data_IF_424920367665
#
_entry.id   IF_424920367665
#
_cell.length_a   1.000
_cell.length_b   1.000
_cell.length_c   1.000
_cell.angle_alpha   90.00
_cell.angle_beta   90.00
_cell.angle_gamma   90.00
#
_symmetry.space_group_name_H-M   'P 1'
#
loop_
_entity.id
_entity.type
_entity.pdbx_description
1 polymer ?
#
# COMPACT_ATOMS: atom_id res chain seq x y z
N UNK A 1 -5.97 4.27 3.81
CA UNK A 1 -5.91 5.06 5.17
C UNK A 1 -5.97 6.15 5.27
N UNK A 2 -6.72 7.16 6.19
CA UNK A 2 -6.61 8.36 6.29
C UNK A 2 -5.30 8.83 6.39
N UNK A 3 -5.04 9.82 5.77
CA UNK A 3 -3.55 10.87 6.09
C UNK A 3 -3.67 11.68 7.38
N UNK A 4 -2.89 11.67 8.20
CA UNK A 4 -2.55 12.82 9.75
C UNK A 4 -3.43 14.18 9.21
N UNK A 5 -4.38 14.40 10.29
CA UNK A 5 -4.72 15.93 9.98
C UNK A 5 -3.58 17.05 10.11
N UNK A 6 -2.44 17.04 10.47
CA UNK A 6 -1.08 17.83 10.53
C UNK A 6 -0.33 17.58 9.57
N UNK A 7 -0.34 16.80 8.17
CA UNK A 7 0.20 16.53 7.33
C UNK A 7 0.04 17.69 6.07
N UNK A 8 1.65 18.25 5.29
CA UNK A 8 1.75 19.32 4.74
C UNK A 8 0.62 18.99 3.07
N UNK A 9 0.59 18.02 2.49
CA UNK A 9 -0.16 17.38 1.36
C UNK A 9 -1.25 16.58 1.64
N UNK A 10 -2.49 16.82 1.41
CA UNK A 10 -3.64 15.95 1.37
C UNK A 10 -4.22 15.28 2.66
N UNK A 11 -3.86 16.63 3.90
CA UNK A 11 -4.54 16.35 5.03
C UNK A 11 -6.17 15.62 5.11
N UNK A 12 -6.44 14.76 6.12
CA UNK A 12 -7.46 13.91 6.34
C UNK A 12 -7.94 13.51 4.92
N UNK A 13 -7.47 13.20 3.83
CA UNK A 13 -7.84 12.45 2.46
C UNK A 13 -7.40 11.37 2.82
N UNK A 14 -7.81 10.07 2.13
CA UNK A 14 -7.42 8.78 2.31
C UNK A 14 -6.61 8.48 1.33
N UNK A 15 -5.72 7.37 1.52
CA UNK A 15 -4.73 7.15 0.35
C UNK A 15 -4.65 5.22 0.41
N UNK A 16 -4.36 5.04 -0.52
CA UNK A 16 -3.92 3.64 -1.19
C UNK A 16 -3.08 3.09 0.22
N UNK A 17 -2.86 1.72 0.66
CA UNK A 17 -1.65 1.17 1.26
C UNK A 17 -0.95 -0.19 0.14
N UNK A 18 0.47 -0.28 0.33
CA UNK A 18 1.50 0.64 0.34
C UNK A 18 1.50 2.05 -0.55
N UNK A 19 1.78 3.09 0.12
CA UNK A 19 2.26 4.33 -0.42
C UNK A 19 3.61 4.92 -0.35
N UNK A 20 4.15 5.51 -1.33
CA UNK A 20 5.29 5.94 -1.04
C UNK A 20 6.04 6.89 -2.18
N UNK A 21 7.39 7.95 -1.67
CA UNK A 21 7.61 8.57 -2.31
C UNK A 21 9.45 7.99 -2.72
N UNK A 22 9.77 7.74 -4.24
CA UNK A 22 11.31 6.95 -4.30
C UNK A 22 12.45 7.85 -3.25
N UNK A 23 12.53 7.65 -2.76
CA UNK A 23 13.58 8.26 -2.37
C UNK A 23 15.37 7.42 -2.67
N UNK A 24 16.25 8.25 -3.04
CA UNK A 24 17.93 7.37 -2.70
C UNK A 24 18.20 7.04 -1.82
N UNK A 25 19.11 6.14 -1.53
CA UNK A 25 19.76 5.35 -2.56
C UNK A 25 19.03 4.22 -3.20
N UNK A 26 17.56 3.93 -2.74
CA UNK A 26 17.06 2.41 -2.83
C UNK A 26 16.18 2.78 -4.27
N UNK A 27 16.96 2.52 -5.55
CA UNK A 27 16.38 2.65 -7.14
C UNK A 27 15.73 1.26 -7.82
N UNK A 28 14.77 0.97 -6.40
CA UNK A 28 14.17 -0.62 -6.53
C UNK A 28 12.83 -0.37 -6.16
N UNK A 29 11.98 -0.15 -7.31
CA UNK A 29 10.26 -0.02 -6.44
C UNK A 29 10.38 -1.12 -5.87
N UNK A 30 10.42 -2.79 -6.27
CA UNK A 30 10.57 -3.89 -5.23
C UNK A 30 10.90 -3.78 -4.07
N UNK A 31 11.90 -3.11 -3.28
CA UNK A 31 12.56 -2.89 -2.58
C UNK A 31 11.57 -1.67 -1.55
N UNK A 32 11.40 -0.38 -2.38
CA UNK A 32 10.37 0.12 -1.48
C UNK A 32 8.99 0.14 -1.57
N UNK A 33 8.18 -1.53 -1.95
CA UNK A 33 7.47 -1.69 -1.96
C UNK A 33 6.94 -2.77 -0.18
N UNK A 34 8.42 -3.49 -0.33
CA UNK A 34 8.77 -4.73 1.11
C UNK A 34 8.61 -3.12 1.89
N UNK A 35 9.35 -2.15 1.88
CA UNK A 35 9.43 -1.22 3.22
C UNK A 35 8.37 -0.77 3.72
N UNK A 36 7.81 -0.24 3.17
CA UNK A 36 6.21 0.36 3.18
C UNK A 36 5.16 0.04 3.51
N UNK A 37 4.59 -1.98 3.17
CA UNK A 37 4.43 -3.02 3.42
C UNK A 37 5.05 -3.14 4.94
N UNK A 38 6.00 -3.27 4.99
CA UNK A 38 6.51 -3.38 7.02
C UNK A 38 5.97 -2.25 7.52
N UNK A 39 6.26 -0.55 7.10
CA UNK A 39 6.30 0.42 7.66
C UNK A 39 4.75 0.33 7.94
N UNK A 40 4.02 0.72 7.13
CA UNK A 40 2.74 1.19 6.66
C UNK A 40 1.95 0.04 7.69
N UNK A 41 1.83 -1.03 7.03
CA UNK A 41 1.25 -2.37 7.66
C UNK A 41 1.39 -2.97 8.33
N UNK A 42 2.28 -2.96 8.84
CA UNK A 42 2.53 -3.77 9.97
C UNK A 42 3.95 -3.21 11.69
N UNK A 43 3.75 -1.39 11.71
CA UNK A 43 4.27 -0.50 11.74
C UNK A 43 6.35 -1.17 12.30
N UNK A 44 6.28 -1.75 11.40
CA UNK A 44 7.83 -1.75 11.04
C UNK A 44 8.36 -0.54 11.23
N UNK A 45 9.59 0.15 12.71
CA UNK A 45 10.13 1.31 12.58
C UNK A 45 10.67 1.79 11.20
N UNK A 46 10.59 2.82 10.84
CA UNK A 46 11.41 3.68 9.82
C UNK A 46 12.64 3.64 9.64
N UNK A 47 12.93 3.36 8.41
CA UNK A 47 14.57 3.19 8.15
C UNK A 47 15.62 2.00 8.69
N UNK A 48 14.68 0.72 9.21
CA UNK A 48 15.43 0.08 9.32
C UNK A 48 15.86 -0.73 8.19
N UNK A 49 17.51 -0.62 8.46
CA UNK A 49 18.73 -0.96 7.33
C UNK A 49 18.23 -2.86 6.89
N UNK A 50 18.06 -3.52 8.25
CA UNK A 50 17.68 -4.79 8.19
C UNK A 50 16.01 -5.37 8.12
N UNK A 51 15.25 -4.37 7.37
CA UNK A 51 14.07 -4.20 7.30
C UNK A 51 13.51 -5.70 6.25
N UNK A 52 14.73 -6.08 5.53
CA UNK A 52 14.15 -7.73 5.14
C UNK A 52 14.35 -9.02 5.68
N UNK A 53 14.71 -8.93 6.82
CA UNK A 53 15.00 -9.80 8.32
C UNK A 53 13.16 -9.46 8.89
N UNK A 54 12.66 -8.53 9.05
CA UNK A 54 11.39 -8.30 9.27
C UNK A 54 10.17 -9.63 8.87
N UNK A 55 9.86 -10.47 10.15
CA UNK A 55 8.88 -11.27 9.71
C UNK A 55 8.11 -11.06 8.69
N UNK A 56 6.73 -9.90 8.86
CA UNK A 56 5.84 -10.48 7.89
C UNK A 56 6.51 -9.66 6.14
N UNK A 57 7.70 -9.25 6.68
CA UNK A 57 8.85 -9.42 5.22
C UNK A 57 8.82 -11.00 3.96
N UNK A 58 9.89 -10.98 5.37
CA UNK A 58 10.14 -12.38 4.96
C UNK A 58 8.63 -13.54 4.45
N UNK A 59 7.31 -13.84 5.19
CA UNK A 59 6.40 -14.33 4.57
C UNK A 59 5.51 -13.21 3.43
N UNK A 60 6.24 -11.82 2.97
CA UNK A 60 5.42 -11.32 1.50
C UNK A 60 6.35 -12.05 0.57
N UNK A 61 7.73 -12.20 0.92
CA UNK A 61 8.53 -12.67 -0.38
C UNK A 61 8.45 -14.09 -0.26
N UNK A 62 7.95 -14.77 0.46
CA UNK A 62 8.13 -16.39 0.63
C UNK A 62 6.59 -16.56 -0.27
N UNK A 63 5.39 -15.56 0.12
CA UNK A 63 4.38 -15.90 -0.45
C UNK A 63 4.66 -15.70 -2.20
N UNK A 64 5.57 -14.70 -2.60
CA UNK A 64 5.89 -14.43 -3.69
C UNK A 64 6.40 -15.32 -4.69
N UNK A 65 7.44 -15.74 -3.74
CA UNK A 65 8.30 -16.87 -4.54
C UNK A 65 7.52 -18.03 -4.57
N UNK A 66 6.54 -18.42 -3.79
CA UNK A 66 5.55 -19.37 -3.81
C UNK A 66 4.31 -19.48 -4.78
N UNK A 67 3.75 -18.55 -4.89
CA UNK A 67 2.60 -17.61 -6.02
C UNK A 67 1.68 -17.84 -4.98
N UNK A 68 1.75 -17.84 -3.91
CA UNK A 68 0.45 -17.05 -3.04
C UNK A 68 0.89 -15.72 -2.97
N UNK A 69 1.04 -14.77 -3.21
CA UNK A 69 1.16 -13.31 -3.46
C UNK A 69 1.46 -12.69 -5.04
N UNK A 70 1.12 -12.13 -5.65
CA UNK A 70 1.39 -11.51 -6.92
C UNK A 70 1.78 -9.82 -6.69
N UNK A 71 3.20 -9.28 -6.89
CA UNK A 71 2.99 -8.06 -7.21
C UNK A 71 2.97 -7.42 -9.09
N UNK A 72 2.34 -7.00 -9.00
CA UNK A 72 1.65 -6.49 -10.50
C UNK A 72 1.97 -4.79 -10.94
N UNK A 73 2.84 -4.44 -11.65
CA UNK A 73 2.79 -2.73 -12.29
C UNK A 73 1.24 -2.87 -13.13
N UNK A 74 0.52 -2.14 -12.59
CA UNK A 74 -0.78 -1.73 -13.45
C UNK A 74 -1.13 -0.12 -14.38
N UNK A 75 -0.04 0.37 -13.88
CA UNK A 75 0.26 1.93 -14.82
C UNK A 75 1.18 2.80 -14.20
N UNK A 76 1.01 4.03 -14.93
CA UNK A 76 1.39 5.10 -14.55
C UNK A 76 0.60 6.04 -14.86
N UNK A 77 0.27 6.77 -13.31
CA UNK A 77 -0.88 8.39 -13.14
C UNK A 77 0.01 9.13 -13.22
N UNK A 78 -0.42 10.47 -13.85
CA UNK A 78 0.21 11.20 -14.04
C UNK A 78 -1.24 12.68 -13.22
N UNK A 79 -0.75 13.16 -12.38
CA UNK A 79 -1.04 14.18 -11.47
C UNK A 79 -1.12 15.45 -12.26
N UNK A 80 -2.02 16.12 -12.59
CA UNK A 80 -2.23 17.41 -13.90
C UNK A 80 -2.21 18.71 -13.55
N UNK A 81 -1.99 18.55 -11.77
CA UNK A 81 -2.04 20.00 -10.82
C UNK A 81 -0.66 19.80 -10.43
N UNK A 82 0.48 18.62 -10.14
CA UNK A 82 1.82 19.04 -9.78
C UNK A 82 2.17 18.54 -10.86
N UNK A 83 2.13 17.69 -11.89
CA UNK A 83 2.98 17.17 -12.58
C UNK A 83 3.81 16.08 -12.56
N UNK A 84 3.03 15.36 -11.33
CA UNK A 84 4.20 14.00 -10.64
C UNK A 84 3.43 13.12 -11.08
N UNK A 85 4.83 12.03 -11.77
CA UNK A 85 4.27 10.74 -12.06
C UNK A 85 4.18 9.90 -10.68
N UNK A 86 3.28 9.03 -11.07
CA UNK A 86 3.42 7.56 -10.18
C UNK A 86 3.02 6.63 -10.41
N UNK A 87 3.74 5.26 -10.28
CA UNK A 87 4.64 4.00 -10.36
C UNK A 87 2.66 3.58 -9.56
N UNK A 88 2.01 3.10 -9.82
CA UNK A 88 0.49 2.43 -9.99
C UNK A 88 1.21 0.46 -9.65
N UNK A 89 0.81 0.01 -8.73
CA UNK A 89 1.24 -1.14 -8.65
C UNK A 89 0.36 -1.75 -7.73
N UNK A 90 -0.23 -3.17 -8.33
CA UNK A 90 -1.13 -4.17 -7.24
C UNK A 90 -0.43 -5.28 -6.35
N UNK A 91 -0.77 -5.69 -5.15
CA UNK A 91 -0.25 -6.70 -4.56
C UNK A 91 -1.55 -7.54 -4.48
N UNK A 92 -1.03 -8.36 -4.65
CA UNK A 92 -2.18 -9.54 -4.66
C UNK A 92 -1.93 -10.64 -3.67
N UNK A 93 -3.12 -10.61 -2.10
CA UNK A 93 -2.22 -12.16 -1.42
C UNK A 93 -3.65 -13.03 -1.60
N UNK A 94 -3.61 -14.34 -2.40
CA UNK A 94 -3.93 -15.00 -2.83
C UNK A 94 -4.01 -16.38 -1.51
N UNK A 95 -3.29 -16.62 -0.42
CA UNK A 95 -3.66 -17.04 0.85
C UNK A 95 -4.90 -16.59 1.57
N UNK A 96 -6.60 -17.37 1.81
CA UNK A 96 -7.23 -16.79 2.28
C UNK A 96 -7.11 -16.66 3.76
N UNK A 97 -6.19 -17.34 4.40
CA UNK A 97 -5.91 -17.24 5.78
C UNK A 97 -5.12 -15.65 6.60
N UNK A 98 -4.74 -15.64 5.46
CA UNK A 98 -3.24 -14.10 5.43
C UNK A 98 -4.19 -13.01 6.50
N UNK A 99 -4.73 -13.07 6.18
CA UNK A 99 -6.17 -11.55 7.00
C UNK A 99 -6.28 -12.26 8.32
N UNK A 100 -6.69 -13.27 8.12
CA UNK A 100 -7.41 -13.58 9.85
C UNK A 100 -5.95 -13.81 10.20
N UNK A 101 -5.07 -14.13 9.81
CA UNK A 101 -3.64 -14.39 10.69
C UNK A 101 -3.50 -12.97 11.57
N UNK A 102 -3.32 -11.92 10.22
CA UNK A 102 -2.61 -10.98 10.70
C UNK A 102 -3.57 -9.53 11.24
N UNK A 103 -4.86 -9.66 10.67
CA UNK A 103 -5.78 -8.73 11.74
C UNK A 103 -5.64 -7.86 12.90
N UNK A 104 -4.85 -8.34 13.78
CA UNK A 104 -4.92 -8.40 14.97
C UNK A 104 -3.65 -6.64 14.98
N UNK A 105 -2.43 -7.56 14.11
CA UNK A 105 -1.07 -6.64 14.03
C UNK A 105 -1.92 -5.68 13.01
N UNK A 106 -2.35 -5.75 11.77
CA UNK A 106 -3.26 -4.45 11.37
C UNK A 106 -3.50 -3.59 11.86
N UNK A 107 -4.58 -3.95 12.56
CA UNK A 107 -5.14 -3.08 13.78
C UNK A 107 -4.52 -2.28 14.78
N UNK A 108 -3.45 -2.96 15.31
CA UNK A 108 -2.37 -2.12 16.15
C UNK A 108 -1.89 -1.89 15.22
N UNK A 109 -1.37 -1.87 14.37
CA UNK A 109 -0.12 -0.98 13.12
C UNK A 109 -0.88 0.50 12.77
N UNK A 110 -2.34 0.32 12.83
CA UNK A 110 -3.21 1.79 12.57
C UNK A 110 -3.62 2.59 13.31
N UNK A 111 -3.39 2.38 14.70
CA UNK A 111 -2.72 3.17 15.78
C UNK A 111 -1.52 3.85 15.81
N UNK A 112 -0.83 3.79 15.10
CA UNK A 112 0.56 4.52 15.38
C UNK A 112 0.47 5.56 14.12
N UNK A 113 0.21 5.20 12.84
CA UNK A 113 0.66 6.33 11.71
C UNK A 113 -0.22 6.63 11.31
N UNK A 114 -1.72 5.93 11.63
CA UNK A 114 -2.91 6.04 10.71
C UNK A 114 -4.04 6.79 11.69
N UNK A 115 -4.81 7.29 10.89
CA UNK A 115 -6.46 7.40 12.01
C UNK A 115 -7.01 6.70 11.56
N UNK A 116 -7.46 6.05 10.17
CA UNK A 116 -8.64 5.45 9.96
C UNK A 116 -8.03 4.49 8.77
N UNK A 117 -8.49 2.99 8.77
CA UNK A 117 -8.78 2.14 7.77
C UNK A 117 -9.43 1.53 7.29
N UNK A 118 -9.96 1.96 5.87
CA UNK A 118 -11.08 1.65 5.15
C UNK A 118 -10.82 -0.10 4.26
N UNK A 119 -11.30 -0.75 4.64
CA UNK A 119 -11.50 -2.20 4.16
C UNK A 119 -12.52 -2.06 3.39
N UNK A 120 -11.99 -2.30 1.50
CA UNK A 120 -13.25 -2.08 0.17
C UNK A 120 -13.65 -3.31 0.01
N UNK A 121 -14.38 -3.73 0.14
CA UNK A 121 -14.83 -4.88 -0.65
C UNK A 121 -14.92 -5.00 -2.35
N UNK A 122 -14.08 -5.77 -2.84
CA UNK A 122 -13.99 -5.89 -4.25
C UNK A 122 -15.41 -6.80 -4.96
N UNK A 123 -16.33 -6.25 -4.95
CA UNK A 123 -17.73 -6.52 -5.66
C UNK A 123 -17.84 -5.90 -6.72
N UNK A 124 -18.37 -6.17 -7.48
CA UNK A 124 -18.80 -5.62 -9.14
C UNK A 124 -18.60 -4.58 -9.44
N UNK A 125 -18.02 -3.34 -8.81
CA UNK A 125 -18.10 -1.84 -8.67
C UNK A 125 -17.70 -1.61 -6.96
N UNK A 126 -16.12 -1.38 -7.46
CA UNK A 126 -15.52 -0.52 -5.94
C UNK A 126 -16.74 0.45 -5.66
N UNK A 127 -17.11 0.73 -4.20
CA UNK A 127 -17.41 1.86 -3.88
C UNK A 127 -16.26 2.94 -3.35
N UNK A 128 -15.79 3.50 -4.38
CA UNK A 128 -14.33 4.05 -4.14
C UNK A 128 -14.63 5.33 -3.48
N UNK A 129 -13.98 5.71 -1.85
CA UNK A 129 -14.29 6.90 -1.10
C UNK A 129 -14.05 7.89 -2.05
N UNK A 130 -14.89 8.99 -2.12
CA UNK A 130 -14.56 10.18 -2.83
C UNK A 130 -13.79 11.02 -2.09
N UNK A 131 -12.96 11.25 -1.24
CA UNK A 131 -11.61 11.95 -0.41
C UNK A 131 -10.61 11.09 -0.34
N UNK A 132 -10.56 10.76 -1.42
CA UNK A 132 -8.82 9.93 -1.90
C UNK A 132 -8.17 11.21 -2.48
N UNK A 133 -6.50 11.18 -2.32
CA UNK A 133 -5.72 11.56 -2.83
C UNK A 133 -5.65 11.17 -4.57
N UNK A 134 -5.72 12.34 -5.21
CA UNK A 134 -5.61 11.65 -6.83
C UNK A 134 -4.67 10.35 -7.08
N UNK A 135 -3.58 10.42 -6.49
CA UNK A 135 -2.68 9.16 -6.86
C UNK A 135 -3.24 8.25 -5.88
N UNK A 136 -3.65 7.91 -5.20
CA UNK A 136 -4.65 6.92 -4.38
C UNK A 136 -5.71 6.60 -5.28
N UNK A 137 -6.58 7.67 -5.95
CA UNK A 137 -7.53 7.65 -6.86
C UNK A 137 -7.27 6.43 -8.03
N UNK A 138 -6.21 7.01 -8.50
CA UNK A 138 -5.67 6.46 -9.93
C UNK A 138 -5.04 5.04 -9.40
N UNK A 139 -4.84 4.84 -8.30
CA UNK A 139 -4.22 3.27 -7.96
C UNK A 139 -5.02 2.38 -7.98
N UNK A 140 -6.39 3.06 -7.12
CA UNK A 140 -7.69 1.98 -7.17
C UNK A 140 -8.08 2.04 -8.84
N UNK A 141 -7.90 2.86 -9.31
CA UNK A 141 -8.84 2.39 -10.59
C UNK A 141 -8.01 1.59 -11.71
N UNK A 142 -6.66 2.30 -11.97
CA UNK A 142 -5.75 0.87 -12.58
C UNK A 142 -5.85 -0.54 -12.24
N UNK A 143 -5.80 -0.65 -10.85
CA UNK A 143 -5.65 -2.28 -9.87
C UNK A 143 -7.30 -2.70 -10.31
N UNK A 144 -8.23 -2.47 -10.10
CA UNK A 144 -9.52 -2.60 -10.46
C UNK A 144 -9.90 -3.34 -11.93
N UNK A 145 -9.24 -2.28 -12.63
CA UNK A 145 -9.49 -2.40 -14.39
C UNK A 145 -8.43 -3.94 -14.89
N UNK A 146 -7.32 -4.45 -13.78
CA UNK A 146 -6.82 -5.58 -13.72
C UNK A 146 -7.59 -6.38 -13.51
N UNK A 147 -8.51 -6.75 -13.03
CA UNK A 147 -9.12 -7.62 -12.55
C UNK A 147 -10.14 -8.21 -13.58
N UNK A 148 -10.81 -7.64 -14.17
CA UNK A 148 -11.54 -7.51 -15.38
C UNK A 148 -11.15 -7.55 -16.64
#
# INVERSE_FOLDING_TARGET
>A
AQRAANLAVGAGLHHVLPAFVMQPPVWSVQHQVFREYGEELFAMPEFDADYLDFPPIIELRTMLDDGRADLNLTGVAFNLLTLRAEICMRLVIHDPTWFTRNQHTLAAASQTERQNTLYIPLNDLPQIPTDLTPQGAAAIWLGYKTMT
#
